data_IF_710882835155
#
_entry.id   IF_710882835155
#
_cell.length_a   1.000
_cell.length_b   1.000
_cell.length_c   1.000
_cell.angle_alpha   90.00
_cell.angle_beta   90.00
_cell.angle_gamma   90.00
#
_symmetry.space_group_name_H-M   'P 1'
#
loop_
_entity.id
_entity.type
_entity.pdbx_description
1 polymer ?
#
# COMPACT_ATOMS: atom_id res chain seq x y z
N UNK A 1 -6.68 -19.06 13.38
CA UNK A 1 -6.17 -17.95 11.90
C UNK A 1 -5.14 -17.68 11.86
N UNK A 2 -4.30 -17.70 10.46
CA UNK A 2 -2.59 -16.77 10.51
C UNK A 2 -3.10 -15.49 11.32
N UNK A 3 -2.27 -14.70 11.63
CA UNK A 3 -1.59 -13.21 11.81
C UNK A 3 -1.51 -12.81 10.78
N UNK A 4 -1.86 -11.03 10.71
CA UNK A 4 -1.68 -9.99 9.69
C UNK A 4 -0.33 -10.52 9.43
N UNK A 5 0.71 -10.29 10.22
CA UNK A 5 1.85 -10.18 9.93
C UNK A 5 2.55 -11.69 8.89
N UNK A 6 1.98 -12.56 9.11
CA UNK A 6 2.32 -13.80 8.63
C UNK A 6 1.68 -14.06 7.35
N UNK A 7 0.40 -13.44 7.29
CA UNK A 7 -0.38 -13.38 6.18
C UNK A 7 0.70 -12.35 5.38
N UNK A 8 0.76 -11.22 5.23
CA UNK A 8 1.73 -10.19 4.73
C UNK A 8 2.88 -10.77 4.14
N UNK A 9 3.40 -11.34 4.94
CA UNK A 9 4.85 -12.07 4.52
C UNK A 9 4.90 -13.12 3.75
N UNK A 10 3.49 -13.69 3.85
CA UNK A 10 3.03 -15.04 2.36
C UNK A 10 3.00 -14.25 1.21
N UNK A 11 2.25 -13.35 1.20
CA UNK A 11 1.28 -12.98 0.43
C UNK A 11 2.68 -11.90 -0.58
N UNK A 12 3.97 -11.58 0.18
CA UNK A 12 4.59 -10.78 -0.57
C UNK A 12 5.60 -12.23 -1.27
N UNK A 13 5.67 -13.01 -0.85
CA UNK A 13 6.62 -13.96 -1.37
C UNK A 13 5.49 -14.57 -2.39
N UNK A 14 3.99 -14.68 -2.43
CA UNK A 14 3.56 -15.34 -3.67
C UNK A 14 3.55 -14.63 -4.88
N UNK A 15 3.12 -13.06 -4.30
CA UNK A 15 2.68 -12.05 -5.44
C UNK A 15 4.23 -11.83 -6.22
N UNK A 16 5.10 -11.33 -5.67
CA UNK A 16 6.63 -10.60 -5.79
C UNK A 16 8.01 -11.62 -5.91
N UNK A 17 7.65 -12.44 -5.40
CA UNK A 17 8.75 -13.38 -4.80
C UNK A 17 10.13 -13.42 -3.61
N UNK A 18 9.35 -12.00 -2.52
CA UNK A 18 9.93 -11.17 -1.85
C UNK A 18 10.27 -12.29 -0.83
N UNK A 19 11.03 -13.34 -0.18
CA UNK A 19 11.28 -13.93 0.46
C UNK A 19 11.76 -13.53 2.00
N UNK A 20 10.50 -13.53 3.24
CA UNK A 20 11.22 -12.80 4.51
C UNK A 20 12.26 -12.69 4.95
N UNK A 21 13.39 -13.28 4.58
CA UNK A 21 14.28 -12.88 4.86
C UNK A 21 15.05 -11.59 4.67
N UNK A 22 14.51 -11.16 3.42
CA UNK A 22 14.73 -9.73 3.05
C UNK A 22 13.47 -8.71 3.73
N UNK A 23 12.84 -8.73 4.83
CA UNK A 23 11.81 -7.86 5.15
C UNK A 23 12.27 -7.80 6.60
N UNK A 24 12.21 -6.87 7.25
CA UNK A 24 12.15 -6.45 8.42
C UNK A 24 11.24 -5.66 8.66
N UNK A 25 10.01 -6.28 9.19
CA UNK A 25 8.84 -5.54 9.81
C UNK A 25 9.18 -4.78 11.35
N UNK A 26 8.35 -3.58 11.19
CA UNK A 26 9.05 -2.93 12.56
C UNK A 26 7.55 -1.98 13.06
N UNK A 27 6.78 -2.27 12.22
CA UNK A 27 5.21 -1.58 12.72
C UNK A 27 4.24 -1.88 12.30
N UNK A 28 3.15 -2.66 12.63
CA UNK A 28 1.22 -2.23 12.20
C UNK A 28 0.79 -1.38 12.17
N UNK A 29 0.10 -0.33 11.00
CA UNK A 29 -0.47 0.76 10.91
C UNK A 29 -2.14 0.43 11.66
N UNK A 30 -2.81 1.40 11.89
CA UNK A 30 -4.15 1.54 11.96
C UNK A 30 -5.21 0.75 10.95
N UNK A 31 -5.46 -0.12 11.46
CA UNK A 31 -6.87 -0.99 10.04
C UNK A 31 -7.32 0.12 9.83
N UNK A 32 -7.19 0.01 8.50
CA UNK A 32 -7.86 0.56 7.33
C UNK A 32 -8.90 -0.16 7.19
N UNK A 33 -10.50 0.64 7.35
CA UNK A 33 -12.11 0.04 6.85
C UNK A 33 -11.84 0.28 5.12
N UNK A 34 -12.27 0.04 3.96
CA UNK A 34 -12.72 0.01 3.16
C UNK A 34 -13.81 0.11 2.85
N UNK A 35 -14.06 1.05 1.33
CA UNK A 35 -15.48 0.72 1.69
C UNK A 35 -16.37 -0.24 1.43
N UNK A 36 -15.60 -1.11 0.93
CA UNK A 36 -16.35 -2.55 0.44
C UNK A 36 -16.46 -3.41 2.20
N UNK A 37 -16.13 -3.51 3.45
CA UNK A 37 -16.52 -3.36 4.54
C UNK A 37 -15.68 -4.55 4.73
N UNK A 38 -13.91 -4.24 3.90
CA UNK A 38 -13.15 -5.11 4.40
C UNK A 38 -12.38 -4.81 5.77
N UNK A 39 -11.98 -4.88 6.29
CA UNK A 39 -10.45 -4.43 7.42
C UNK A 39 -8.89 -5.06 7.51
N UNK A 40 -8.26 -4.44 6.87
CA UNK A 40 -6.86 -4.40 6.35
C UNK A 40 -6.16 -3.78 7.25
N UNK A 41 -4.99 -4.58 8.02
CA UNK A 41 -4.31 -3.84 8.79
C UNK A 41 -2.91 -4.05 7.73
N UNK A 42 -2.30 -2.90 7.73
CA UNK A 42 -1.04 -2.37 7.07
C UNK A 42 0.42 -2.65 8.14
N UNK A 43 0.89 -3.50 7.41
CA UNK A 43 2.41 -3.68 8.16
C UNK A 43 3.50 -3.31 7.06
N UNK A 44 4.38 -2.41 7.39
CA UNK A 44 5.19 -1.75 7.66
C UNK A 44 6.84 -2.09 7.86
N UNK A 45 7.61 -2.15 6.69
CA UNK A 45 8.93 -3.11 7.02
C UNK A 45 9.76 -2.25 6.15
N UNK A 46 11.11 -2.47 6.54
CA UNK A 46 12.49 -2.24 5.98
C UNK A 46 12.51 -3.62 4.79
N UNK A 47 13.63 -2.89 3.88
CA UNK A 47 13.57 -4.13 2.81
C UNK A 47 14.86 -4.24 2.55
N UNK A 48 15.67 -5.11 2.90
CA UNK A 48 17.52 -5.53 2.69
C UNK A 48 18.02 -5.62 1.40
N UNK A 49 18.03 -5.07 0.79
CA UNK A 49 19.16 -5.76 -0.66
C UNK A 49 20.25 -5.95 -0.83
N UNK A 50 20.84 -6.83 -1.19
CA UNK A 50 20.32 -7.35 -2.87
C UNK A 50 19.13 -8.38 -2.55
N UNK A 51 18.21 -8.04 -3.20
CA UNK A 51 17.20 -9.41 -3.71
C UNK A 51 16.88 -9.33 -5.25
N UNK A 52 16.37 -10.49 -5.72
CA UNK A 52 15.75 -10.54 -7.13
C UNK A 52 14.36 -10.95 -6.78
N UNK A 53 13.39 -10.05 -7.34
CA UNK A 53 11.90 -10.93 -7.13
C UNK A 53 11.40 -11.55 -8.47
N UNK A 54 11.14 -12.42 -8.16
CA UNK A 54 10.00 -13.24 -8.71
C UNK A 54 8.52 -13.52 -9.02
N UNK A 55 8.55 -12.12 -9.79
CA UNK A 55 6.99 -11.93 -10.30
C UNK A 55 6.06 -12.66 -10.85
N UNK A 56 5.16 -12.98 -9.91
CA UNK A 56 3.87 -14.36 -10.16
C UNK A 56 2.75 -13.53 -11.17
N UNK A 57 2.99 -13.23 -12.47
CA UNK A 57 2.00 -12.67 -13.75
C UNK A 57 0.75 -13.07 -13.89
N UNK A 58 0.14 -14.09 -13.11
CA UNK A 58 -1.16 -14.61 -13.29
C UNK A 58 -1.73 -13.10 -12.02
N UNK A 59 -1.28 -12.68 -11.47
CA UNK A 59 -1.72 -11.99 -10.04
C UNK A 59 -1.18 -10.74 -10.38
N UNK A 60 0.31 -10.67 -10.38
CA UNK A 60 0.85 -8.86 -10.80
C UNK A 60 1.08 -9.39 -11.79
N UNK A 61 1.22 -7.85 -12.56
CA UNK A 61 1.45 -7.20 -13.96
C UNK A 61 2.49 -6.84 -13.97
N UNK A 62 3.11 -5.80 -12.62
CA UNK A 62 4.12 -5.16 -12.87
C UNK A 62 4.57 -4.44 -11.14
N UNK A 63 5.83 -4.48 -10.91
CA UNK A 63 6.28 -3.56 -9.96
C UNK A 63 6.97 -2.50 -10.24
N UNK A 64 6.70 -1.36 -9.61
CA UNK A 64 7.37 0.06 -9.21
C UNK A 64 7.24 0.56 -7.85
N UNK A 65 8.69 1.68 -7.61
CA UNK A 65 8.93 2.06 -6.83
C UNK A 65 8.06 3.52 -6.63
N UNK A 66 8.23 4.00 -5.71
CA UNK A 66 7.82 5.43 -5.30
C UNK A 66 8.66 6.43 -4.22
N UNK A 67 9.63 7.45 -4.19
CA UNK A 67 10.37 7.56 -3.30
C UNK A 67 9.46 7.91 -2.19
N UNK A 68 9.69 7.61 -1.02
CA UNK A 68 9.31 7.76 0.87
C UNK A 68 8.61 9.11 0.66
N UNK A 69 9.88 10.54 0.08
CA UNK A 69 9.60 11.53 0.27
C UNK A 69 8.22 11.99 -0.98
N UNK A 70 7.74 11.45 -1.46
CA UNK A 70 6.81 11.59 -2.30
C UNK A 70 5.48 11.54 -2.03
N UNK A 71 5.42 10.13 -0.93
CA UNK A 71 4.14 9.72 -0.51
C UNK A 71 3.39 10.04 0.16
N UNK A 72 4.82 10.72 1.07
CA UNK A 72 4.48 11.64 2.39
C UNK A 72 4.81 13.33 2.25
N UNK A 73 4.78 13.67 1.25
CA UNK A 73 4.15 15.12 1.02
C UNK A 73 3.16 15.29 0.75
N UNK A 74 2.40 16.47 1.55
CA UNK A 74 0.99 16.46 1.43
C UNK A 74 0.31 16.87 0.06
N UNK A 75 1.25 17.39 -0.47
CA UNK A 75 1.18 18.57 -1.37
C UNK A 75 0.61 17.85 -2.69
N UNK A 76 1.54 16.33 -2.72
CA UNK A 76 1.09 15.21 -3.66
C UNK A 76 -0.37 14.63 -3.26
N UNK A 77 -0.78 14.73 -2.27
CA UNK A 77 -2.09 14.21 -1.69
C UNK A 77 -3.09 14.43 -2.26
N UNK A 78 -3.75 14.44 -3.80
CA UNK A 78 -4.89 14.99 -4.29
C UNK A 78 -6.08 14.33 -3.48
N UNK A 79 -7.28 14.81 -3.29
CA UNK A 79 -8.73 14.41 -3.13
C UNK A 79 -9.29 14.82 -3.93
N UNK A 80 -9.78 13.55 -4.49
CA UNK A 80 -11.05 13.81 -5.70
C UNK A 80 -12.26 12.89 -5.69
N UNK A 81 -12.91 13.04 -6.88
CA UNK A 81 -14.25 12.31 -6.52
C UNK A 81 -14.78 11.79 -7.93
N UNK A 82 -15.18 10.33 -7.99
CA UNK A 82 -16.50 10.24 -8.81
C UNK A 82 -17.69 9.63 -8.40
N UNK A 83 -18.62 9.99 -9.29
CA UNK A 83 -19.88 9.16 -9.20
C UNK A 83 -19.55 7.40 -9.37
N UNK A 84 -20.43 6.82 -8.15
CA UNK A 84 -20.61 5.52 -8.11
C UNK A 84 -21.83 4.66 -7.43
N UNK A 85 -22.29 3.75 -8.31
CA UNK A 85 -23.60 3.70 -7.55
C UNK A 85 -24.29 4.98 -7.13
N UNK A 86 -24.73 5.80 -8.21
CA UNK A 86 -25.40 7.09 -7.90
C UNK A 86 -25.09 7.79 -6.85
N UNK A 87 -23.66 7.50 -6.23
CA UNK A 87 -23.23 8.69 -5.09
C UNK A 87 -22.24 8.90 -5.81
N UNK A 88 -22.02 10.52 -5.41
CA UNK A 88 -20.85 11.06 -5.42
C UNK A 88 -19.68 10.52 -4.39
N UNK A 89 -18.64 9.72 -4.38
CA UNK A 89 -17.35 9.65 -3.21
C UNK A 89 -16.30 10.18 -4.11
N UNK A 90 -15.68 10.39 -2.54
CA UNK A 90 -14.47 11.03 -2.44
C UNK A 90 -13.81 10.36 -1.86
N UNK A 91 -11.83 10.08 -2.69
CA UNK A 91 -10.96 9.32 -2.44
C UNK A 91 -9.99 9.75 -2.45
N UNK A 92 -8.93 9.61 -1.95
CA UNK A 92 -7.23 10.30 -2.32
C UNK A 92 -6.45 9.46 -3.23
N UNK A 93 -5.64 10.40 -3.80
CA UNK A 93 -4.85 9.84 -5.11
C UNK A 93 -3.79 10.51 -5.00
N UNK A 94 -2.43 9.71 -5.43
CA UNK A 94 -0.76 10.24 -5.13
C UNK A 94 -0.56 9.88 -6.92
N UNK A 95 -0.72 10.47 -7.67
CA UNK A 95 0.07 10.30 -9.32
C UNK A 95 1.56 10.63 -9.44
N UNK A 96 1.67 9.38 -9.72
CA UNK A 96 3.79 9.13 -9.87
C UNK A 96 3.81 8.89 -11.43
N UNK A 97 4.60 9.75 -12.23
CA UNK A 97 5.38 9.45 -13.33
C UNK A 97 3.83 8.14 -14.01
N UNK A 98 4.06 7.41 -14.70
CA UNK A 98 2.92 6.70 -15.57
C UNK A 98 1.85 5.80 -14.50
N UNK A 99 2.05 6.46 -13.13
CA UNK A 99 1.24 5.10 -11.99
C UNK A 99 0.02 6.16 -11.56
N UNK A 100 -1.01 5.68 -11.33
CA UNK A 100 -2.27 6.23 -10.32
C UNK A 100 -1.93 5.35 -9.25
N UNK A 101 -1.65 5.81 -8.03
CA UNK A 101 -1.76 5.41 -6.65
C UNK A 101 -3.29 5.93 -6.10
N UNK A 102 -4.05 5.21 -5.99
CA UNK A 102 -5.59 5.60 -5.05
C UNK A 102 -6.16 4.88 -4.67
N UNK A 103 -7.10 5.20 -4.15
CA UNK A 103 -8.46 4.16 -3.40
C UNK A 103 -7.89 3.93 -2.13
N UNK A 104 -8.11 2.38 -1.52
CA UNK A 104 -7.29 2.09 -0.36
C UNK A 104 -6.06 1.90 -0.34
N UNK A 105 -5.03 1.67 -1.30
CA UNK A 105 -3.43 2.07 -1.05
C UNK A 105 -2.87 3.43 -1.15
N UNK A 106 -3.95 4.89 -1.39
CA UNK A 106 -3.64 6.07 -1.30
C UNK A 106 -4.51 6.09 0.42
N UNK A 107 -5.08 5.68 0.69
CA UNK A 107 -6.12 5.79 1.99
C UNK A 107 -4.95 5.18 3.14
N UNK A 108 -3.97 4.11 3.00
CA UNK A 108 -3.02 3.76 3.76
C UNK A 108 -1.90 4.89 3.91
N UNK A 109 -1.53 5.29 2.80
CA UNK A 109 -0.40 6.11 2.59
C UNK A 109 -0.75 7.11 3.46
N UNK A 110 -1.76 8.14 3.13
CA UNK A 110 -2.34 9.44 3.73
C UNK A 110 -2.63 8.97 5.50
N UNK A 111 -2.97 8.12 5.72
CA UNK A 111 -3.32 7.38 7.38
C UNK A 111 -1.75 7.53 7.89
N UNK A 112 -1.04 6.85 7.20
CA UNK A 112 0.66 7.03 7.29
C UNK A 112 1.26 8.36 7.93
N UNK A 113 0.85 9.25 7.11
CA UNK A 113 1.61 10.64 6.48
C UNK A 113 0.59 11.10 7.92
N UNK A 114 -0.20 11.29 8.28
CA UNK A 114 -1.37 11.96 9.58
C UNK A 114 -0.33 11.46 11.03
N UNK A 115 -0.27 9.81 10.84
CA UNK A 115 0.12 9.58 12.07
C UNK A 115 1.75 10.29 12.13
N UNK A 116 2.71 10.54 11.26
CA UNK A 116 4.33 10.26 11.25
C UNK A 116 4.25 11.81 11.52
N UNK A 117 3.73 12.90 10.91
CA UNK A 117 3.94 14.36 10.92
C UNK A 117 2.73 14.78 11.49
N UNK A 118 1.41 14.60 11.60
CA UNK A 118 0.35 15.12 12.82
C UNK A 118 0.24 14.89 14.21
#
# INVERSE_FOLDING_TARGET
GEDALAAALREAEEEIGLHSRHIEPFAALDPYLSGSGYRITPVVAEIHPPFDLAINHEEVAATFEAPFAFVMDPANHQRQSREWKGAIRHFYAMPWQSHYIWGVTAGILRNMYERLYT
#
